data_IF_355032072674
#
_entry.id   IF_355032072674
#
_cell.length_a   1.000
_cell.length_b   1.000
_cell.length_c   1.000
_cell.angle_alpha   90.00
_cell.angle_beta   90.00
_cell.angle_gamma   90.00
#
_symmetry.space_group_name_H-M   'P 1'
#
loop_
_entity.id
_entity.type
_entity.pdbx_description
1 polymer ?
#
# COMPACT_ATOMS: atom_id res chain seq x y z
N UNK A 1 -5.60 10.21 -7.45
CA UNK A 1 -4.49 11.64 -7.02
C UNK A 1 -3.69 11.11 -5.29
N UNK A 2 -2.68 11.24 -5.87
CA UNK A 2 -2.05 10.70 -4.75
C UNK A 2 -1.28 12.16 -3.77
N UNK A 3 -0.83 12.12 -2.67
CA UNK A 3 0.10 13.14 -2.16
C UNK A 3 0.98 11.90 -1.10
N UNK A 4 1.75 12.61 -0.46
CA UNK A 4 2.68 12.25 0.50
C UNK A 4 3.35 13.31 1.15
N UNK A 5 4.20 12.83 2.06
CA UNK A 5 5.11 13.68 2.50
C UNK A 5 6.64 13.34 2.22
N UNK A 6 7.22 14.41 1.39
CA UNK A 6 8.38 13.85 0.49
C UNK A 6 9.63 13.23 1.42
N UNK A 7 9.55 13.88 2.64
CA UNK A 7 10.82 13.59 3.21
C UNK A 7 10.92 11.94 3.56
N UNK A 8 9.55 11.50 4.22
CA UNK A 8 9.37 10.06 4.08
C UNK A 8 9.45 9.54 2.75
N UNK A 9 8.89 9.75 1.66
CA UNK A 9 9.62 8.93 0.44
C UNK A 9 10.61 9.17 0.10
N UNK A 10 11.26 10.18 0.74
CA UNK A 10 12.99 10.08 0.19
C UNK A 10 13.64 8.94 1.12
N UNK A 11 12.88 9.40 1.87
CA UNK A 11 13.17 8.36 3.38
C UNK A 11 13.17 6.63 3.20
N UNK A 12 12.04 6.18 2.57
CA UNK A 12 11.74 5.00 2.02
C UNK A 12 12.67 4.84 1.06
N UNK A 13 12.78 5.63 0.13
CA UNK A 13 13.61 5.26 -0.97
C UNK A 13 15.19 4.55 -0.58
N UNK A 14 15.52 5.25 0.63
CA UNK A 14 16.78 4.98 1.01
C UNK A 14 16.88 3.92 1.94
N UNK A 15 15.66 3.61 2.58
CA UNK A 15 15.93 2.57 3.34
C UNK A 15 15.65 1.10 3.18
N UNK A 16 14.09 1.34 1.47
CA UNK A 16 13.74 -0.04 1.29
C UNK A 16 14.01 0.23 -0.27
N UNK A 17 14.28 0.80 -0.70
CA UNK A 17 15.11 0.97 -2.18
C UNK A 17 13.68 1.45 -2.83
N UNK A 18 12.50 1.82 -2.84
CA UNK A 18 11.49 2.51 -3.41
C UNK A 18 11.07 3.58 -2.54
N UNK A 19 10.48 4.47 -3.67
CA UNK A 19 9.68 5.47 -3.45
C UNK A 19 7.85 5.71 -3.31
N UNK A 20 7.38 6.69 -2.57
CA UNK A 20 6.03 6.32 -2.84
C UNK A 20 5.31 6.63 -3.97
N UNK A 21 6.10 6.87 -4.86
CA UNK A 21 5.40 7.29 -6.33
C UNK A 21 5.46 5.71 -6.59
N UNK A 22 6.34 4.91 -6.36
CA UNK A 22 6.31 3.41 -7.02
C UNK A 22 5.66 2.73 -5.96
N UNK A 23 4.89 3.15 -4.91
CA UNK A 23 4.14 2.58 -3.96
C UNK A 23 2.49 3.06 -4.51
N UNK A 24 2.11 3.76 -5.23
CA UNK A 24 1.15 4.68 -5.88
C UNK A 24 0.78 3.97 -6.95
N UNK A 25 1.61 3.08 -7.39
CA UNK A 25 1.33 2.47 -8.49
C UNK A 25 0.35 1.32 -8.19
N UNK A 26 0.62 0.86 -6.91
CA UNK A 26 -0.27 -0.29 -6.33
C UNK A 26 -1.86 -0.30 -6.75
N UNK A 27 -2.10 0.82 -7.02
CA UNK A 27 -3.83 1.31 -7.25
C UNK A 27 -3.63 1.43 -8.29
N UNK A 28 -3.21 1.12 -9.27
CA UNK A 28 -3.78 0.87 -10.50
C UNK A 28 -4.36 -0.31 -11.09
N UNK A 29 -4.40 -1.25 -10.00
CA UNK A 29 -4.66 -2.65 -9.93
C UNK A 29 -5.25 -3.04 -9.02
N UNK A 30 -5.75 -4.16 -9.21
CA UNK A 30 -6.61 -5.02 -7.78
C UNK A 30 -5.85 -4.31 -6.51
N UNK A 31 -6.55 -4.02 -5.30
CA UNK A 31 -5.84 -3.64 -3.87
C UNK A 31 -6.71 -5.17 -3.29
N UNK A 32 -6.23 -5.15 -2.23
CA UNK A 32 -6.63 -5.91 -0.88
C UNK A 32 -6.71 -4.91 0.08
N UNK A 33 -7.92 -4.37 0.38
CA UNK A 33 -8.14 -3.37 1.84
C UNK A 33 -8.62 -3.82 3.14
N UNK A 34 -8.18 -3.45 3.87
CA UNK A 34 -9.04 -3.20 5.14
C UNK A 34 -8.54 -2.22 5.78
N UNK A 35 -9.25 -1.88 6.85
CA UNK A 35 -8.74 -0.75 7.60
C UNK A 35 -8.07 -1.31 8.81
N UNK A 36 -7.25 -0.04 9.23
CA UNK A 36 -6.11 0.28 10.17
C UNK A 36 -6.73 0.76 11.44
N UNK A 37 -6.87 -0.52 11.91
CA UNK A 37 -7.52 -0.40 13.40
C UNK A 37 -6.19 -0.26 14.60
N UNK A 38 -5.65 -0.39 14.26
CA UNK A 38 -3.69 -0.48 15.16
C UNK A 38 -4.16 0.28 16.18
N UNK A 39 -4.24 1.42 16.02
CA UNK A 39 -3.80 2.55 16.54
C UNK A 39 -4.69 3.78 16.47
N UNK A 40 -5.52 4.14 17.75
CA UNK A 40 -6.34 5.53 17.48
C UNK A 40 -5.58 6.78 16.46
N UNK A 41 -5.94 6.59 15.44
CA UNK A 41 -4.71 7.84 14.74
C UNK A 41 -5.54 8.95 14.60
N UNK A 42 -6.50 9.41 15.27
CA UNK A 42 -7.51 10.70 14.74
C UNK A 42 -8.31 10.39 13.41
N UNK A 43 -8.08 10.23 12.59
CA UNK A 43 -8.22 9.37 11.50
C UNK A 43 -8.03 8.26 10.45
N UNK A 44 -9.11 7.70 9.65
CA UNK A 44 -9.40 6.81 9.31
C UNK A 44 -8.19 5.99 8.19
N UNK A 45 -7.59 5.29 8.68
CA UNK A 45 -6.66 4.80 7.72
C UNK A 45 -6.80 3.52 7.04
N UNK A 46 -6.30 3.25 5.81
CA UNK A 46 -6.60 2.03 5.29
C UNK A 46 -5.10 0.94 4.85
N UNK A 47 -5.12 0.07 5.69
CA UNK A 47 -4.21 -0.88 4.65
C UNK A 47 -4.27 -1.02 3.37
N UNK A 48 -3.61 -1.17 2.48
CA UNK A 48 -3.68 -1.84 1.17
C UNK A 48 -2.84 -2.53 0.65
N UNK A 49 -2.98 -3.85 0.07
CA UNK A 49 -2.34 -4.95 -0.35
C UNK A 49 -1.91 -4.51 -1.78
N UNK A 50 -0.96 -4.66 -2.49
CA UNK A 50 -1.22 -4.62 -3.96
C UNK A 50 0.13 -4.93 -4.86
N UNK A 51 0.20 -4.53 -5.62
CA UNK A 51 1.58 -5.16 -7.15
C UNK A 51 1.14 -3.79 -7.80
N UNK A 52 2.89 -3.58 -7.72
CA UNK A 52 3.66 -2.66 -8.77
C UNK A 52 4.72 -2.87 -8.99
N UNK A 53 4.73 -3.33 -10.60
CA UNK A 53 5.87 -4.22 -11.15
C UNK A 53 6.07 -5.27 -10.56
N UNK A 54 7.02 -6.02 -10.25
CA UNK A 54 7.29 -6.81 -9.75
C UNK A 54 7.36 -7.39 -8.50
N UNK A 55 6.96 -5.94 -7.60
CA UNK A 55 6.64 -5.91 -5.67
C UNK A 55 5.15 -5.72 -5.82
N UNK A 56 4.99 -6.68 -4.62
CA UNK A 56 3.85 -6.57 -3.64
C UNK A 56 4.15 -5.93 -2.42
N UNK A 57 3.48 -4.90 -2.19
CA UNK A 57 3.47 -3.71 -1.52
C UNK A 57 2.72 -3.91 -0.46
N UNK A 58 2.64 -3.87 1.12
CA UNK A 58 1.86 -3.21 1.96
C UNK A 58 1.94 -1.47 2.26
N UNK A 59 0.45 -0.58 1.65
CA UNK A 59 0.88 0.76 1.54
C UNK A 59 -0.08 0.89 2.97
N UNK A 60 -0.27 2.19 3.80
CA UNK A 60 -0.67 2.67 4.67
C UNK A 60 -1.44 4.00 4.14
N UNK A 61 -2.59 4.51 4.24
CA UNK A 61 -2.63 5.73 3.41
C UNK A 61 -4.27 5.99 3.99
N UNK A 62 -4.27 7.75 4.24
CA UNK A 62 -5.47 8.19 4.69
C UNK A 62 -5.99 9.24 3.28
N UNK A 63 -7.84 8.94 3.35
CA UNK A 63 -8.26 10.07 2.32
C UNK A 63 -8.35 11.11 3.07
N UNK A 64 -8.16 12.61 2.30
CA UNK A 64 -8.00 13.71 2.29
C UNK A 64 -8.83 14.08 1.18
N UNK A 65 -10.35 14.09 1.83
CA UNK A 65 -11.27 14.60 0.29
C UNK A 65 -11.03 13.27 -0.65
N UNK A 66 -10.66 13.57 -2.02
CA UNK A 66 -10.74 12.60 -3.01
C UNK A 66 -9.71 12.22 -3.23
N UNK A 67 -8.06 12.66 -2.80
CA UNK A 67 -6.73 12.74 -2.70
C UNK A 67 -6.65 11.47 -1.49
N UNK A 68 -6.18 10.43 -2.03
CA UNK A 68 -4.82 9.32 -1.29
C UNK A 68 -3.87 9.96 -0.56
N UNK A 69 -3.94 10.32 0.75
CA UNK A 69 -2.34 10.65 1.43
C UNK A 69 -1.82 8.94 1.57
N UNK A 70 -0.33 9.24 1.14
CA UNK A 70 0.13 7.71 1.39
C UNK A 70 0.81 7.91 2.42
N UNK A 71 1.31 6.92 3.96
CA UNK A 71 1.30 7.56 4.68
C UNK A 71 2.65 6.08 4.73
N UNK A 72 2.63 5.09 4.48
CA UNK A 72 4.20 4.62 4.58
C UNK A 72 3.98 3.86 3.80
N UNK A 73 4.82 2.73 3.29
CA UNK A 73 5.36 1.75 2.51
C UNK A 73 6.23 0.73 2.60
N UNK A 74 5.65 -0.28 2.33
CA UNK A 74 6.74 -1.63 2.67
C UNK A 74 6.67 -2.70 1.89
N UNK A 75 7.62 -3.24 1.62
CA UNK A 75 7.72 -5.08 0.92
C UNK A 75 6.39 -5.87 1.89
N UNK A 76 5.38 -6.04 1.25
CA UNK A 76 4.58 -7.24 1.79
C UNK A 76 5.46 -8.65 2.42
N UNK A 77 4.94 -9.01 3.59
CA UNK A 77 5.72 -10.18 4.23
C UNK A 77 4.92 -11.35 3.49
N UNK A 78 5.80 -12.27 4.11
CA UNK A 78 4.75 -13.38 2.82
C UNK A 78 3.44 -14.14 3.62
N UNK A 79 3.02 -13.81 4.37
CA UNK A 79 1.49 -13.71 4.62
C UNK A 79 0.76 -12.90 3.57
N UNK A 80 0.93 -11.86 3.71
CA UNK A 80 0.57 -10.93 3.28
C UNK A 80 0.28 -11.14 1.77
N UNK A 81 1.46 -11.38 0.81
CA UNK A 81 1.99 -12.01 -0.04
C UNK A 81 0.56 -12.95 -0.27
N UNK A 82 0.58 -13.98 0.45
CA UNK A 82 -0.42 -15.14 0.01
C UNK A 82 -1.87 -15.09 0.15
N UNK A 83 -2.05 -13.98 0.84
CA UNK A 83 -3.79 -13.58 0.87
C UNK A 83 -4.01 -12.76 -0.08
N UNK A 84 -2.76 -11.99 -0.80
CA UNK A 84 -3.20 -11.16 -1.86
C UNK A 84 -2.90 -11.99 -2.95
N UNK A 85 -2.28 -12.78 -3.40
CA UNK A 85 -1.87 -13.95 -4.37
C UNK A 85 -3.69 -14.32 -4.33
N UNK A 86 -4.10 -15.21 -3.21
CA UNK A 86 -5.22 -16.06 -2.99
C UNK A 86 -6.78 -15.41 -3.42
N UNK A 87 -6.94 -14.08 -2.93
CA UNK A 87 -7.69 -13.34 -2.87
C UNK A 87 -8.00 -12.52 -4.79
N UNK A 88 -6.78 -12.18 -5.24
CA UNK A 88 -6.99 -11.44 -6.19
C UNK A 88 -6.18 -11.96 -7.76
N UNK A 89 -5.18 -12.52 -7.06
CA UNK A 89 -4.19 -12.81 -8.33
C UNK A 89 -4.30 -14.38 -9.01
N UNK A 90 -4.95 -15.61 -8.24
CA UNK A 90 -5.20 -16.79 -8.54
C UNK A 90 -6.32 -17.38 -8.57
N UNK A 91 -7.07 -16.72 -7.51
CA UNK A 91 -8.06 -17.69 -7.00
C UNK A 91 -9.32 -18.38 -7.71
N UNK A 92 -9.20 -17.17 -9.03
CA UNK A 92 -10.39 -17.81 -10.12
C UNK A 92 -9.46 -18.67 -10.77
N UNK A 93 -8.20 -19.51 -10.47
CA UNK A 93 -7.88 -21.05 -11.12
C UNK A 93 -8.45 -21.68 -10.47
N UNK A 94 -9.13 -22.60 -11.01
CA UNK A 94 -9.31 -23.68 -10.49
C UNK A 94 -8.42 -24.64 -10.14
#
# INVERSE_FOLDING_TARGET
MFEWDEAKSEANLKARGFDFAHAAGVFDGPVLEIDDTRSDYGERRVQAIGKTGADILFVVYTWRGDVRRIISARLANRKERDIHGNVVGGTGAP
#
